data_IF_294856961028
#
_entry.id   IF_294856961028
#
_cell.length_a   1.000
_cell.length_b   1.000
_cell.length_c   1.000
_cell.angle_alpha   90.00
_cell.angle_beta   90.00
_cell.angle_gamma   90.00
#
_symmetry.space_group_name_H-M   'P 1'
#
loop_
_entity.id
_entity.type
_entity.pdbx_description
1 polymer ?
#
# COMPACT_ATOMS: atom_id res chain seq x y z
N UNK A 1 -10.48 29.60 7.94
CA UNK A 1 -9.02 29.92 8.58
C UNK A 1 -8.14 28.69 7.60
N UNK A 2 -7.09 29.42 6.37
CA UNK A 2 -5.98 28.85 6.26
C UNK A 2 -5.14 27.28 6.02
N UNK A 3 -5.42 26.80 5.16
CA UNK A 3 -4.13 26.06 5.02
C UNK A 3 -4.23 26.09 3.26
N UNK A 4 -4.04 27.10 2.57
CA UNK A 4 -3.36 26.90 1.23
C UNK A 4 -2.05 26.64 1.48
N UNK A 5 -1.48 25.68 1.93
CA UNK A 5 -0.07 25.60 1.28
C UNK A 5 0.19 25.38 -0.30
N UNK A 6 0.58 26.38 -1.08
CA UNK A 6 0.55 26.60 -2.25
C UNK A 6 1.54 25.37 -3.28
N UNK A 7 1.24 24.20 -3.29
CA UNK A 7 1.61 23.00 -3.98
C UNK A 7 2.52 24.16 -5.41
N UNK A 8 3.67 23.64 -5.46
CA UNK A 8 4.39 23.59 -6.49
C UNK A 8 3.58 23.38 -7.68
N UNK A 9 3.92 23.89 -9.13
CA UNK A 9 2.81 23.71 -10.62
C UNK A 9 2.83 21.72 -10.69
N UNK A 10 4.10 21.36 -10.36
CA UNK A 10 4.08 19.73 -10.17
C UNK A 10 3.55 19.22 -9.21
N UNK A 11 3.00 19.61 -7.52
CA UNK A 11 2.09 19.48 -6.91
C UNK A 11 0.24 19.43 -7.65
N UNK A 12 0.20 20.55 -8.34
CA UNK A 12 -1.19 20.46 -8.41
C UNK A 12 -1.92 20.03 -9.55
N UNK A 13 -0.67 19.90 -11.02
CA UNK A 13 -0.62 17.98 -12.15
C UNK A 13 -1.25 16.96 -11.33
N UNK A 14 -0.28 16.64 -10.41
CA UNK A 14 -0.44 15.25 -9.80
C UNK A 14 -1.88 15.15 -8.92
N UNK A 15 -2.37 16.27 -8.51
CA UNK A 15 -3.60 16.33 -7.43
C UNK A 15 -5.02 16.32 -8.27
N UNK A 16 -4.96 16.86 -9.77
CA UNK A 16 -5.63 16.78 -10.63
C UNK A 16 -5.77 15.33 -11.07
N UNK A 17 -4.84 14.73 -11.53
CA UNK A 17 -4.13 13.50 -12.04
C UNK A 17 -5.21 12.17 -11.01
N UNK A 18 -4.50 12.55 -9.71
CA UNK A 18 -5.17 11.94 -9.10
C UNK A 18 -6.80 11.64 -8.97
N UNK A 19 -7.39 13.42 -8.96
CA UNK A 19 -8.89 12.77 -8.70
C UNK A 19 -9.41 12.46 -10.39
N UNK A 20 -9.20 11.30 -11.06
CA UNK A 20 -9.25 10.94 -11.90
C UNK A 20 -9.56 9.25 -11.62
N UNK A 21 -8.96 8.85 -10.89
CA UNK A 21 -8.44 8.04 -10.24
C UNK A 21 -9.98 7.13 -9.27
N UNK A 22 -10.53 6.06 -9.25
CA UNK A 22 -11.36 5.35 -8.02
C UNK A 22 -10.58 5.48 -6.57
N UNK A 23 -11.46 6.60 -5.77
CA UNK A 23 -11.11 6.69 -4.30
C UNK A 23 -11.51 5.66 -3.40
N UNK A 24 -10.42 4.57 -2.96
CA UNK A 24 -10.67 3.44 -1.99
C UNK A 24 -10.66 4.38 -0.63
N UNK A 25 -11.79 4.54 0.33
CA UNK A 25 -12.25 4.93 1.10
C UNK A 25 -11.47 3.88 2.24
N UNK A 26 -10.68 4.45 3.27
CA UNK A 26 -10.06 3.89 4.13
C UNK A 26 -11.34 4.43 5.92
N UNK A 27 -10.85 3.18 6.88
CA UNK A 27 -11.72 3.19 7.66
C UNK A 27 -10.69 4.01 9.20
N UNK A 28 -9.81 4.89 8.48
CA UNK A 28 -9.19 5.87 9.57
C UNK A 28 -9.65 6.76 10.13
N UNK A 29 -9.66 7.29 11.15
CA UNK A 29 -10.78 8.62 11.80
C UNK A 29 -9.67 9.73 11.65
N UNK A 30 -8.54 10.08 12.21
CA UNK A 30 -7.20 10.62 12.40
C UNK A 30 -6.08 10.25 11.38
N UNK A 31 -5.41 11.62 11.03
CA UNK A 31 -4.59 11.34 9.87
C UNK A 31 -3.66 10.43 10.12
N UNK A 32 -3.35 9.04 9.18
CA UNK A 32 -2.47 8.24 9.31
C UNK A 32 -1.53 8.36 8.39
N UNK A 33 -0.02 7.87 8.18
CA UNK A 33 0.31 7.73 6.93
C UNK A 33 0.28 6.88 6.26
N UNK A 34 0.55 7.23 4.62
CA UNK A 34 -0.09 6.44 3.38
C UNK A 34 0.55 4.74 3.43
N UNK A 35 1.66 4.29 4.45
CA UNK A 35 2.44 2.97 4.23
C UNK A 35 1.50 2.55 5.35
N UNK A 36 1.08 2.86 6.76
CA UNK A 36 0.16 2.99 7.39
C UNK A 36 -1.12 2.20 7.08
N UNK A 37 -1.56 3.14 5.95
CA UNK A 37 -3.30 3.15 5.44
C UNK A 37 -3.37 1.69 4.58
N UNK A 38 -2.13 1.92 3.62
CA UNK A 38 -2.01 0.67 3.02
C UNK A 38 -1.94 -0.67 3.52
N UNK A 39 -1.08 -0.80 4.34
CA UNK A 39 -0.78 -2.10 5.95
C UNK A 39 -2.14 -2.29 6.51
N UNK A 40 -2.96 -1.47 6.48
CA UNK A 40 -4.45 -1.72 7.51
C UNK A 40 -5.58 -2.57 6.38
N UNK A 41 -5.35 -1.70 4.86
CA UNK A 41 -6.11 -2.27 3.73
C UNK A 41 -5.78 -3.94 3.42
N UNK A 42 -4.57 -4.08 3.13
CA UNK A 42 -4.33 -5.00 2.27
C UNK A 42 -3.88 -6.00 2.85
N UNK A 43 -3.54 -5.69 4.76
CA UNK A 43 -2.93 -6.61 5.78
C UNK A 43 -1.21 -7.14 5.91
N UNK A 44 -0.57 -5.80 5.74
CA UNK A 44 0.76 -5.74 6.37
C UNK A 44 0.97 -6.16 8.13
N UNK A 45 -0.51 -6.26 8.61
CA UNK A 45 -0.62 -6.57 10.03
C UNK A 45 -0.10 -8.03 10.90
N UNK A 46 0.77 -8.44 9.99
CA UNK A 46 1.78 -9.65 10.05
C UNK A 46 3.18 -9.17 10.74
N UNK A 47 3.44 -7.81 10.68
CA UNK A 47 4.83 -7.17 10.62
C UNK A 47 4.83 -5.72 11.38
N UNK A 48 3.99 -5.25 12.03
CA UNK A 48 3.80 -3.78 12.45
C UNK A 48 2.91 -3.76 13.64
N UNK A 49 2.69 -4.50 14.57
CA UNK A 49 2.01 -4.29 15.62
C UNK A 49 2.41 -4.95 16.85
N UNK A 50 4.31 -3.82 17.06
CA UNK A 50 4.82 -4.33 18.57
C UNK A 50 4.54 -2.64 19.29
N UNK A 51 3.28 -2.64 19.64
CA UNK A 51 3.18 -1.39 20.58
C UNK A 51 1.86 -1.02 20.89
N UNK A 52 1.16 -1.75 22.25
CA UNK A 52 -0.04 -1.12 22.85
C UNK A 52 -1.47 -1.75 22.75
N UNK A 53 -2.26 -2.22 21.64
CA UNK A 53 -3.51 -2.31 21.29
C UNK A 53 -3.46 -3.86 21.14
N UNK A 54 -3.91 -4.75 22.49
CA UNK A 54 -4.24 -6.10 22.03
C UNK A 54 -6.00 -5.86 21.18
N UNK A 55 -5.55 -5.86 19.73
CA UNK A 55 -6.74 -6.54 19.06
C UNK A 55 -6.93 -5.95 17.49
N UNK A 56 -6.19 -6.87 16.91
CA UNK A 56 -6.78 -7.39 15.78
C UNK A 56 -5.96 -8.77 14.97
N UNK A 57 -5.48 -9.66 15.26
CA UNK A 57 -5.26 -10.97 14.54
C UNK A 57 -6.05 -11.40 13.59
N UNK A 58 -6.47 -10.28 12.34
CA UNK A 58 -6.90 -10.91 11.55
C UNK A 58 -6.26 -12.64 10.89
N UNK A 59 -7.26 -13.84 11.73
CA UNK A 59 -6.67 -15.19 11.08
C UNK A 59 -7.82 -14.65 9.63
N UNK A 60 -7.24 -14.53 8.59
CA UNK A 60 -7.80 -13.51 7.61
C UNK A 60 -7.18 -13.22 5.82
N UNK A 61 -7.11 -14.45 5.14
CA UNK A 61 -6.35 -14.19 4.02
C UNK A 61 -5.65 -13.33 3.64
N UNK A 62 -4.33 -13.63 3.17
CA UNK A 62 -3.55 -12.35 2.57
C UNK A 62 -4.01 -11.50 2.02
N UNK A 63 -3.73 -10.11 1.59
CA UNK A 63 -4.87 -9.56 0.26
C UNK A 63 -6.01 -9.88 0.01
N UNK A 64 -6.66 -9.69 1.10
CA UNK A 64 -8.61 -10.18 1.07
C UNK A 64 -8.91 -9.49 -0.25
N UNK A 65 -8.58 -8.19 -0.57
CA UNK A 65 -9.10 -7.72 -2.26
C UNK A 65 -9.03 -7.56 -2.89
N UNK A 66 -7.47 -8.59 -3.47
CA UNK A 66 -6.29 -8.83 -4.30
C UNK A 66 -6.12 -7.75 -5.18
N UNK A 67 -5.41 -6.65 -4.09
CA UNK A 67 -5.15 -5.37 -5.00
C UNK A 67 -3.54 -5.58 -5.07
N UNK A 68 -3.31 -4.50 -6.53
CA UNK A 68 -1.64 -5.03 -6.21
C UNK A 68 -1.23 -3.31 -6.42
N UNK A 69 -0.16 -3.22 -5.62
CA UNK A 69 0.43 -1.85 -5.44
C UNK A 69 1.70 -1.47 -6.10
N UNK A 70 1.39 -0.05 -6.55
CA UNK A 70 2.37 0.51 -7.51
C UNK A 70 2.89 1.70 -6.49
N UNK A 71 4.24 1.40 -6.24
CA UNK A 71 4.98 2.45 -5.87
C UNK A 71 6.24 2.75 -5.57
N UNK A 72 7.07 3.72 -5.96
CA UNK A 72 8.42 4.09 -6.34
C UNK A 72 9.12 3.89 -4.53
N UNK A 73 8.47 3.87 -3.42
CA UNK A 73 9.16 3.47 -2.54
C UNK A 73 9.23 1.96 -2.26
N UNK A 74 10.70 1.70 -2.12
CA UNK A 74 11.40 0.61 -2.27
C UNK A 74 11.41 0.06 -0.99
N UNK A 75 11.33 0.31 0.36
CA UNK A 75 10.90 -0.01 2.04
C UNK A 75 9.93 -0.15 1.77
N UNK A 76 8.81 -0.14 1.50
CA UNK A 76 7.58 -0.25 1.62
C UNK A 76 7.35 -1.27 -0.03
N UNK A 77 7.61 -1.86 -0.63
CA UNK A 77 7.79 -2.84 -1.18
C UNK A 77 8.20 -3.96 -0.94
N UNK A 78 9.41 -4.01 -0.08
CA UNK A 78 10.13 -4.58 0.83
C UNK A 78 9.26 -5.49 1.88
N UNK A 79 8.09 -4.32 2.31
CA UNK A 79 7.54 -4.99 3.69
C UNK A 79 5.94 -5.66 2.68
N UNK A 80 5.72 -5.11 1.47
CA UNK A 80 4.33 -5.82 1.15
C UNK A 80 4.62 -7.19 0.18
N UNK A 81 6.18 -7.54 -0.07
CA UNK A 81 6.35 -8.87 -0.42
C UNK A 81 6.39 -10.15 0.55
N UNK A 82 6.12 -9.72 2.17
CA UNK A 82 6.06 -11.08 2.91
C UNK A 82 4.78 -11.17 2.82
N UNK A 83 3.34 -10.68 2.28
CA UNK A 83 2.39 -10.93 2.07
C UNK A 83 2.03 -11.64 0.21
N UNK A 84 1.27 -12.52 0.79
CA UNK A 84 1.10 -13.92 -0.43
C UNK A 84 0.04 -12.92 -1.59
N UNK A 85 0.38 -12.94 -2.48
CA UNK A 85 -0.92 -12.53 -3.41
C UNK A 85 -0.82 -10.66 -3.26
N UNK A 86 0.36 -10.19 -3.00
CA UNK A 86 0.11 -8.60 -3.45
C UNK A 86 1.21 -8.78 -4.75
N UNK A 87 1.08 -8.71 -6.19
CA UNK A 87 1.79 -7.97 -7.48
C UNK A 87 2.55 -6.66 -7.01
N UNK A 88 3.61 -6.48 -7.30
CA UNK A 88 4.15 -5.02 -6.81
C UNK A 88 4.26 -4.56 -7.94
N UNK A 89 4.37 -3.27 -8.21
CA UNK A 89 4.59 -2.53 -9.31
C UNK A 89 5.79 -0.94 -9.24
N UNK A 90 6.61 -0.77 -10.01
CA UNK A 90 7.68 0.71 -9.92
C UNK A 90 7.71 1.38 -11.26
N UNK A 91 8.36 2.30 -11.69
CA UNK A 91 8.73 2.86 -12.61
C UNK A 91 10.24 2.78 -12.32
N UNK A 92 11.03 2.36 -13.41
CA UNK A 92 12.04 2.33 -13.37
C UNK A 92 12.27 3.48 -14.85
N UNK A 93 12.50 4.65 -14.42
CA UNK A 93 12.61 5.39 -15.57
C UNK A 93 11.32 5.94 -16.10
N UNK A 94 10.80 5.49 -17.56
CA UNK A 94 10.21 5.10 -18.43
C UNK A 94 9.50 4.18 -18.56
N UNK A 95 9.76 2.37 -17.95
CA UNK A 95 9.26 1.43 -17.78
C UNK A 95 8.82 1.34 -16.30
N UNK A 96 6.90 0.46 -16.68
CA UNK A 96 6.44 0.38 -15.27
C UNK A 96 6.68 -1.25 -15.67
N UNK A 97 7.53 -1.52 -14.31
CA UNK A 97 7.76 -2.98 -14.10
C UNK A 97 6.75 -3.61 -12.68
N UNK A 98 6.48 -4.99 -13.61
CA UNK A 98 5.74 -5.34 -12.29
C UNK A 98 7.00 -6.50 -11.83
N UNK A 99 7.37 -6.48 -10.48
CA UNK A 99 7.92 -7.37 -10.12
C UNK A 99 7.63 -8.98 -9.73
N UNK A 100 8.97 -9.62 -10.14
CA UNK A 100 8.66 -11.33 -9.82
C UNK A 100 7.62 -11.83 -8.65
N UNK A 101 6.53 -12.70 -8.93
CA UNK A 101 6.18 -13.12 -7.66
C UNK A 101 6.74 -13.14 -6.47
N UNK A 102 6.23 -12.95 -4.99
CA UNK A 102 6.86 -12.85 -3.69
C UNK A 102 7.12 -14.14 -3.43
N UNK A 103 8.12 -14.80 -2.67
CA UNK A 103 7.99 -16.00 -2.13
C UNK A 103 7.32 -16.22 -1.49
N UNK A 104 6.56 -15.64 -0.69
CA UNK A 104 4.71 -15.53 0.47
C UNK A 104 4.12 -16.32 -0.76
N UNK A 105 4.16 -15.47 -1.85
CA UNK A 105 2.79 -15.86 -3.18
C UNK A 105 3.23 -17.66 -3.73
N UNK A 106 4.52 -17.56 -3.57
CA UNK A 106 4.83 -18.82 -4.25
C UNK A 106 5.02 -19.94 -3.53
N UNK A 107 5.12 -19.96 -2.06
CA UNK A 107 5.01 -20.94 -1.24
C UNK A 107 3.21 -21.15 -0.70
N UNK A 108 2.44 -20.42 -0.89
CA UNK A 108 0.80 -20.01 -1.24
C UNK A 108 0.20 -20.78 -2.04
N UNK A 109 0.78 -20.87 -3.61
CA UNK A 109 0.53 -21.43 -4.56
C UNK A 109 0.90 -23.02 -4.36
N UNK A 110 1.82 -23.55 -3.53
CA UNK A 110 2.18 -24.57 -3.53
C UNK A 110 1.22 -25.86 -2.40
N UNK A 111 0.67 -24.58 -1.85
CA UNK A 111 -0.35 -25.37 -0.83
C UNK A 111 -1.53 -25.77 -1.53
#
# INVERSE_FOLDING_TARGET
KSNSHAYSKEGLETELALKQFERRRCPHRKPVSSAECLASIIGINKLIVLAHTHSYLREGNDNPHNYCVATQNETLRQQFRVIAGVPLLYINRTVLIVEPPSGATLEKVKQ
#
